data_IF_997121308258
#
_entry.id   IF_997121308258
#
_cell.length_a   1.000
_cell.length_b   1.000
_cell.length_c   1.000
_cell.angle_alpha   90.00
_cell.angle_beta   90.00
_cell.angle_gamma   90.00
#
_symmetry.space_group_name_H-M   'P 1'
#
loop_
_entity.id
_entity.type
_entity.pdbx_description
1 polymer ?
#
# COMPACT_ATOMS: atom_id res chain seq x y z
N UNK A 1 13.77 0.26 7.19
CA UNK A 1 12.48 -0.36 6.34
C UNK A 1 12.22 -1.29 7.23
N UNK A 2 10.95 -0.88 7.30
CA UNK A 2 9.92 -2.24 7.27
C UNK A 2 8.89 -2.87 6.93
N UNK A 3 8.94 -4.09 6.82
CA UNK A 3 8.30 -4.96 6.10
C UNK A 3 7.32 -6.03 7.00
N UNK A 4 6.33 -5.66 6.81
CA UNK A 4 4.84 -6.22 7.28
C UNK A 4 4.33 -7.35 6.53
N UNK A 5 4.56 -8.84 6.87
CA UNK A 5 3.54 -10.09 5.79
C UNK A 5 3.28 -10.69 6.76
N UNK A 6 2.40 -11.76 7.04
CA UNK A 6 2.13 -13.23 7.97
C UNK A 6 2.24 -14.27 7.08
N UNK A 7 2.69 -14.30 5.34
CA UNK A 7 2.17 -15.47 4.31
C UNK A 7 3.86 -16.14 4.41
N UNK A 8 3.48 -16.88 3.64
CA UNK A 8 4.84 -17.51 3.33
C UNK A 8 5.05 -17.11 1.74
N UNK A 9 6.39 -17.83 1.23
CA UNK A 9 6.33 -17.61 -0.17
C UNK A 9 5.65 -18.85 -0.89
N UNK A 10 4.95 -19.16 -1.86
CA UNK A 10 4.67 -19.45 -2.56
C UNK A 10 4.49 -19.53 -4.35
N UNK A 11 4.55 -20.69 -5.06
CA UNK A 11 4.73 -21.17 -6.25
C UNK A 11 4.08 -20.19 -6.97
N UNK A 12 2.97 -19.83 -6.76
CA UNK A 12 1.75 -19.16 -7.29
C UNK A 12 2.08 -17.59 -7.25
N UNK A 13 2.91 -16.96 -6.80
CA UNK A 13 3.52 -15.50 -6.35
C UNK A 13 4.66 -15.86 -7.27
N UNK A 14 5.56 -16.43 -7.41
CA UNK A 14 6.67 -16.52 -8.82
C UNK A 14 6.58 -15.94 -10.05
N UNK A 15 5.11 -15.94 -10.32
CA UNK A 15 5.39 -15.20 -11.54
C UNK A 15 4.93 -13.54 -11.62
N UNK A 16 4.93 -13.13 -10.33
CA UNK A 16 5.08 -11.49 -10.59
C UNK A 16 5.72 -10.90 -9.13
N UNK A 17 5.70 -11.89 -8.13
CA UNK A 17 6.40 -11.46 -7.12
C UNK A 17 8.27 -11.70 -7.18
N UNK A 18 9.15 -11.06 -7.77
CA UNK A 18 10.37 -11.06 -8.33
C UNK A 18 11.40 -11.05 -7.51
N UNK A 19 10.83 -10.87 -5.84
CA UNK A 19 11.88 -10.73 -4.61
C UNK A 19 12.25 -12.12 -4.28
N UNK A 20 11.29 -13.08 -4.26
CA UNK A 20 11.76 -14.53 -4.53
C UNK A 20 11.32 -15.42 -5.27
N UNK A 21 12.35 -16.84 -5.28
CA UNK A 21 12.72 -17.74 -6.00
C UNK A 21 12.17 -19.14 -5.49
N UNK A 22 12.54 -20.09 -6.05
CA UNK A 22 11.75 -21.14 -5.70
C UNK A 22 12.23 -21.94 -4.62
N UNK A 23 13.73 -21.05 -4.34
CA UNK A 23 14.05 -22.51 -3.26
C UNK A 23 13.52 -21.53 -2.02
N UNK A 24 13.15 -20.25 -2.05
CA UNK A 24 12.49 -19.48 -1.14
C UNK A 24 11.21 -20.00 -0.52
N UNK A 25 10.39 -21.16 -1.72
CA UNK A 25 8.63 -21.36 -1.03
C UNK A 25 8.91 -22.09 0.12
N UNK A 26 8.02 -21.62 0.84
CA UNK A 26 7.03 -21.98 1.93
C UNK A 26 8.47 -21.67 3.14
N UNK A 27 8.85 -20.48 2.70
CA UNK A 27 9.54 -19.74 3.96
C UNK A 27 8.67 -18.43 4.03
N UNK A 28 8.76 -17.89 5.02
CA UNK A 28 8.48 -16.81 5.51
C UNK A 28 8.51 -15.55 4.64
N UNK A 29 7.32 -14.85 4.21
CA UNK A 29 7.75 -13.76 3.24
C UNK A 29 8.73 -12.96 3.60
N UNK A 30 8.22 -12.37 4.74
CA UNK A 30 9.51 -11.05 5.52
C UNK A 30 10.74 -11.32 5.34
N UNK A 31 11.45 -12.69 6.16
CA UNK A 31 12.19 -13.12 6.34
C UNK A 31 13.20 -13.11 4.71
N UNK A 32 12.46 -14.00 3.87
CA UNK A 32 12.93 -14.24 2.62
C UNK A 32 13.33 -12.68 2.14
N UNK A 33 12.51 -11.73 2.02
CA UNK A 33 12.52 -10.27 1.26
C UNK A 33 13.38 -9.95 2.28
N UNK A 34 13.99 -10.11 3.37
CA UNK A 34 15.09 -9.29 4.34
C UNK A 34 16.13 -10.09 3.87
N UNK A 35 16.59 -11.27 3.69
CA UNK A 35 17.57 -11.93 3.47
C UNK A 35 18.13 -11.40 1.63
N UNK A 36 16.79 -11.25 0.88
CA UNK A 36 17.66 -11.00 -0.56
C UNK A 36 17.48 -9.37 -0.52
N UNK A 37 17.37 -8.53 0.03
CA UNK A 37 17.28 -7.34 0.34
C UNK A 37 18.51 -6.39 0.73
N UNK A 38 19.21 -7.35 2.05
CA UNK A 38 20.17 -7.29 2.92
C UNK A 38 21.27 -7.85 1.43
N UNK A 39 20.95 -8.76 0.89
CA UNK A 39 22.53 -9.06 -0.17
C UNK A 39 22.21 -7.93 -1.17
N UNK A 40 21.17 -7.22 -1.43
CA UNK A 40 21.84 -6.24 -2.76
C UNK A 40 22.03 -4.97 -2.25
N UNK A 41 21.61 -4.19 -0.75
CA UNK A 41 22.55 -3.53 0.00
C UNK A 41 22.55 -3.67 1.34
N UNK A 42 23.57 -4.02 1.76
CA UNK A 42 23.38 -4.34 3.49
C UNK A 42 23.92 -3.66 4.38
N UNK A 43 23.69 -2.06 3.64
CA UNK A 43 24.12 -1.05 4.29
C UNK A 43 22.46 -0.60 4.76
N UNK A 44 21.40 -0.84 4.81
CA UNK A 44 20.19 -0.28 5.33
C UNK A 44 19.73 -1.83 6.06
N UNK A 45 19.18 -0.64 7.44
CA UNK A 45 18.61 -1.71 8.11
C UNK A 45 17.22 -2.22 7.90
N UNK A 46 16.98 -3.41 7.97
CA UNK A 46 15.40 -4.19 7.34
C UNK A 46 14.87 -5.02 9.00
N UNK A 47 13.72 -4.14 9.47
CA UNK A 47 13.10 -4.91 10.04
C UNK A 47 11.51 -6.14 9.77
N UNK A 48 11.48 -6.93 9.89
CA UNK A 48 10.63 -7.71 9.47
C UNK A 48 9.82 -7.43 11.49
N UNK A 49 7.74 -7.81 10.35
CA UNK A 49 7.12 -8.17 11.59
C UNK A 49 6.34 -9.76 10.65
N UNK A 50 6.69 -10.20 11.34
CA UNK A 50 5.90 -11.78 10.74
C UNK A 50 4.66 -11.98 11.63
N UNK A 51 3.62 -11.12 11.09
CA UNK A 51 2.55 -11.20 11.81
C UNK A 51 1.23 -10.03 11.12
N UNK A 52 -0.25 -10.94 11.12
CA UNK A 52 -1.04 -10.34 10.01
C UNK A 52 -1.34 -8.87 10.87
N UNK A 53 -1.42 -7.71 10.22
CA UNK A 53 -1.80 -6.30 10.73
C UNK A 53 -3.30 -6.46 10.57
N UNK A 54 -3.52 -6.38 12.14
CA UNK A 54 -4.81 -5.87 12.93
C UNK A 54 -5.18 -4.90 13.42
N UNK A 55 -6.53 -4.81 14.01
CA UNK A 55 -6.50 -3.39 14.90
C UNK A 55 -5.84 -3.01 16.13
N UNK A 56 -5.47 -4.35 16.25
CA UNK A 56 -4.34 -4.56 17.60
C UNK A 56 -3.31 -3.73 17.68
N UNK A 57 -2.63 -3.91 16.45
CA UNK A 57 -1.14 -3.46 16.35
C UNK A 57 -1.11 -2.57 15.20
N UNK A 58 -1.80 -2.55 14.24
CA UNK A 58 -1.40 -1.18 13.06
C UNK A 58 -0.91 -0.31 13.54
N UNK A 59 -1.89 0.79 14.79
CA UNK A 59 -1.41 2.04 14.60
C UNK A 59 -0.21 2.34 15.66
N UNK A 60 0.48 0.89 16.17
CA UNK A 60 1.64 0.89 16.74
C UNK A 60 2.49 0.69 15.71
N UNK A 61 2.42 -0.30 14.72
CA UNK A 61 3.46 -0.53 13.83
C UNK A 61 3.73 0.85 12.61
N UNK A 62 2.26 1.46 12.65
CA UNK A 62 2.18 2.45 11.78
C UNK A 62 2.95 3.69 12.47
N UNK A 63 2.83 3.83 13.59
CA UNK A 63 3.23 5.12 14.37
C UNK A 63 5.19 5.05 14.25
N UNK A 64 5.55 3.83 14.24
CA UNK A 64 7.14 3.59 13.94
C UNK A 64 8.01 4.33 12.85
N UNK A 65 6.69 4.60 11.62
CA UNK A 65 7.46 4.73 10.54
C UNK A 65 6.95 6.05 10.27
N UNK A 66 7.68 7.11 9.36
CA UNK A 66 7.65 8.57 9.08
C UNK A 66 6.62 7.95 7.44
N UNK A 67 6.90 7.17 6.81
CA UNK A 67 6.16 7.24 5.67
C UNK A 67 5.68 4.95 5.74
N UNK A 68 4.30 5.50 5.03
CA UNK A 68 3.22 4.12 4.83
C UNK A 68 3.34 3.86 3.48
N UNK A 69 3.78 2.94 3.05
CA UNK A 69 3.77 2.22 1.43
C UNK A 69 2.51 1.21 1.78
N UNK A 70 1.28 1.10 1.17
CA UNK A 70 0.76 0.04 1.24
C UNK A 70 0.60 -0.48 -0.18
N UNK A 71 0.80 -1.93 -0.41
CA UNK A 71 0.70 -2.84 -1.46
C UNK A 71 -0.53 -4.28 -0.93
N UNK A 72 -0.81 -4.01 -0.09
CA UNK A 72 -2.20 -5.07 0.34
C UNK A 72 -2.87 -4.99 -0.77
N UNK A 73 -3.47 -6.56 -0.90
CA UNK A 73 -4.43 -7.05 -1.98
C UNK A 73 -5.93 -6.88 -1.16
N UNK A 74 -6.36 -6.96 -0.70
CA UNK A 74 -7.78 -6.94 -0.14
C UNK A 74 -8.02 -5.65 0.77
N UNK A 75 -9.61 -5.33 0.82
CA UNK A 75 -10.36 -4.53 1.37
C UNK A 75 -10.42 -4.28 2.36
N UNK A 76 -10.09 -4.97 3.25
CA UNK A 76 -9.98 -4.78 4.84
C UNK A 76 -8.97 -4.42 5.66
N UNK A 77 -7.62 -4.36 5.03
CA UNK A 77 -6.17 -4.08 5.19
C UNK A 77 -6.11 -3.11 4.61
N UNK A 78 -6.32 -2.64 3.41
CA UNK A 78 -6.06 -1.67 3.01
C UNK A 78 -7.06 -0.14 3.84
N UNK A 79 -8.01 -0.63 4.10
CA UNK A 79 -9.13 0.28 5.23
C UNK A 79 -8.12 0.35 6.50
N UNK A 80 -7.59 -0.19 6.85
CA UNK A 80 -7.21 -0.29 8.22
C UNK A 80 -5.86 0.33 7.73
N UNK A 81 -5.15 -0.28 7.16
CA UNK A 81 -3.75 0.80 6.96
C UNK A 81 -4.10 2.12 6.45
N UNK A 82 -5.07 2.78 5.86
CA UNK A 82 -5.44 3.85 5.61
C UNK A 82 -6.05 4.78 7.21
N UNK A 83 -6.53 3.92 7.90
CA UNK A 83 -7.02 4.19 8.98
C UNK A 83 -6.21 4.34 10.46
N UNK A 84 -5.35 3.74 10.12
CA UNK A 84 -3.97 3.68 10.66
C UNK A 84 -3.18 5.00 10.89
N UNK A 85 -2.92 4.92 9.07
CA UNK A 85 -1.88 5.99 8.55
C UNK A 85 -2.67 7.71 9.14
N UNK A 86 -4.33 7.47 8.88
CA UNK A 86 -4.68 9.04 9.18
C UNK A 86 -4.51 9.19 10.66
N UNK A 87 -4.62 8.25 11.83
CA UNK A 87 -4.93 8.64 12.97
C UNK A 87 -3.16 8.82 13.36
N UNK A 88 -2.29 7.76 12.65
CA UNK A 88 -0.87 8.33 13.15
C UNK A 88 -0.72 9.92 12.57
N UNK A 89 -1.04 10.73 11.97
CA UNK A 89 -0.63 11.85 11.01
C UNK A 89 0.32 11.41 9.67
N UNK A 90 0.43 10.59 9.13
CA UNK A 90 1.47 9.48 8.74
C UNK A 90 0.99 9.53 7.21
N UNK A 91 1.99 10.40 5.71
CA UNK A 91 1.27 9.79 4.69
C UNK A 91 1.30 8.11 4.47
N UNK A 92 0.33 7.66 3.57
CA UNK A 92 0.49 6.67 3.23
C UNK A 92 -0.14 6.23 1.55
N UNK A 93 1.53 5.82 0.63
CA UNK A 93 1.67 5.95 -0.27
C UNK A 93 1.03 4.54 -0.69
N UNK A 94 -0.19 4.83 -1.17
CA UNK A 94 -1.13 3.82 -2.03
C UNK A 94 -0.73 3.15 -3.51
N UNK A 95 -0.81 1.72 -3.35
CA UNK A 95 -0.13 1.08 -5.21
C UNK A 95 -1.37 0.14 -4.59
N UNK A 96 -2.08 -0.04 -6.24
CA UNK A 96 -3.33 -1.52 -6.09
C UNK A 96 -3.17 -1.88 -7.50
N UNK A 97 -3.17 -3.13 -7.73
CA UNK A 97 -3.31 -3.71 -9.22
C UNK A 97 -4.62 -4.83 -9.12
N UNK A 98 -5.09 -4.55 -10.33
CA UNK A 98 -6.26 -5.72 -10.63
C UNK A 98 -6.60 -6.09 -12.20
N UNK A 99 -5.98 -7.52 -12.34
CA UNK A 99 -6.02 -7.64 -14.27
C UNK A 99 -4.79 -6.88 -14.53
N UNK A 100 -5.45 -6.01 -15.69
CA UNK A 100 -4.59 -5.25 -16.88
C UNK A 100 -4.07 -3.66 -15.95
N UNK A 101 -5.02 -3.31 -15.12
CA UNK A 101 -4.91 -2.09 -14.57
C UNK A 101 -4.00 -2.02 -12.83
N UNK A 102 -3.50 -0.82 -12.85
CA UNK A 102 -2.58 -0.49 -11.96
C UNK A 102 -2.96 0.99 -11.59
N UNK A 103 -2.69 1.23 -10.12
CA UNK A 103 -3.53 2.57 -9.16
C UNK A 103 -2.26 2.59 -8.41
N UNK A 104 -1.53 4.48 -8.78
CA UNK A 104 -0.81 4.96 -7.87
C UNK A 104 -1.59 6.57 -7.14
N UNK A 105 -1.51 6.34 -5.48
CA UNK A 105 -1.46 7.75 -4.91
C UNK A 105 -0.79 8.14 -3.70
N UNK A 106 -0.85 9.57 -3.19
CA UNK A 106 -0.19 9.42 -2.24
C UNK A 106 -1.43 10.32 -1.28
N UNK A 107 -2.04 9.69 -0.14
CA UNK A 107 -2.91 9.78 0.84
C UNK A 107 -2.37 10.29 2.25
N UNK A 108 -3.35 11.65 2.61
CA UNK A 108 -2.67 12.16 4.21
C UNK A 108 -1.81 12.36 4.39
N UNK A 109 -1.11 12.59 3.27
CA UNK A 109 0.54 13.55 3.01
C UNK A 109 -0.26 15.57 3.20
N UNK A 110 0.44 15.60 4.01
CA UNK A 110 1.14 17.22 4.69
C UNK A 110 1.72 17.86 3.68
N UNK A 111 1.42 18.59 3.23
CA UNK A 111 2.46 19.56 2.87
C UNK A 111 3.07 20.90 3.34
N UNK A 112 4.06 21.06 2.97
CA UNK A 112 5.03 22.85 3.22
C UNK A 112 4.29 23.64 3.91
N UNK A 113 3.10 23.84 3.77
CA UNK A 113 2.36 24.66 4.13
C UNK A 113 1.09 24.28 5.05
N UNK A 114 1.12 23.06 5.65
CA UNK A 114 0.95 22.44 6.52
C UNK A 114 -1.07 21.92 5.86
N UNK A 115 -1.34 21.76 4.69
CA UNK A 115 -2.61 21.44 4.40
C UNK A 115 -2.81 19.63 3.81
N UNK A 116 -3.43 19.33 4.56
CA UNK A 116 -3.52 17.53 4.41
C UNK A 116 -4.58 17.53 3.19
N UNK A 117 -3.86 16.61 2.18
CA UNK A 117 -4.19 15.57 1.17
C UNK A 117 -5.44 14.95 1.47
N UNK A 118 -6.51 14.38 0.45
CA UNK A 118 -7.38 13.44 0.64
C UNK A 118 -6.23 12.44 1.34
N UNK A 119 -7.62 11.38 1.58
CA UNK A 119 -7.35 10.02 2.54
C UNK A 119 -8.04 8.98 1.31
N UNK A 120 -7.90 7.69 1.86
CA UNK A 120 -8.27 6.44 1.13
C UNK A 120 -9.94 6.66 0.86
N UNK A 121 -10.09 7.02 2.05
CA UNK A 121 -11.71 7.34 2.26
C UNK A 121 -12.60 8.38 1.78
N UNK A 122 -11.94 9.36 1.13
CA UNK A 122 -12.36 10.24 0.59
C UNK A 122 -12.71 10.14 -1.14
N UNK A 123 -11.91 9.06 -1.64
CA UNK A 123 -12.43 8.53 -2.86
C UNK A 123 -13.53 7.06 -2.85
N UNK A 124 -13.20 6.21 -1.47
CA UNK A 124 -13.67 4.57 -1.72
C UNK A 124 -14.43 5.16 0.20
N UNK A 125 -15.47 5.93 0.66
CA UNK A 125 -15.85 6.06 1.66
C UNK A 125 -16.09 4.79 2.74
N UNK A 126 -16.95 4.06 1.96
CA UNK A 126 -17.33 2.23 2.44
C UNK A 126 -16.49 1.03 2.04
N UNK A 127 -16.38 0.69 2.84
CA UNK A 127 -15.49 -0.91 2.03
C UNK A 127 -16.97 -1.51 1.41
N UNK A 128 -16.40 -1.90 0.14
CA UNK A 128 -17.75 -2.79 -0.73
C UNK A 128 -17.98 -4.18 -0.28
N UNK A 129 -19.44 -4.29 -0.28
CA UNK A 129 -20.14 -5.51 -0.09
C UNK A 129 -18.96 -6.74 -0.10
N UNK A 130 -19.15 -7.68 0.91
CA UNK A 130 -18.73 -8.82 0.63
C UNK A 130 -19.01 -9.66 -0.91
N UNK A 131 -18.09 -10.55 -1.67
CA UNK A 131 -18.31 -10.67 -2.97
C UNK A 131 -18.82 -9.78 -3.91
N UNK A 132 -18.76 -8.43 -3.86
CA UNK A 132 -19.46 -7.56 -5.03
C UNK A 132 -17.89 -7.56 -5.74
N UNK A 133 -16.58 -7.41 -5.22
CA UNK A 133 -15.36 -7.68 -6.37
C UNK A 133 -15.11 -8.27 -5.78
N UNK A 134 -14.37 -8.93 -7.11
CA UNK A 134 -13.63 -10.18 -6.65
C UNK A 134 -12.09 -10.40 -6.48
N UNK A 135 -11.43 -11.05 -5.50
CA UNK A 135 -9.87 -10.15 -4.84
C UNK A 135 -8.67 -11.09 -5.94
N UNK A 136 -8.00 -9.97 -6.05
CA UNK A 136 -6.97 -10.42 -7.04
C UNK A 136 -6.36 -11.93 -7.13
N UNK A 137 -6.52 -13.09 -6.39
CA UNK A 137 -6.21 -14.10 -7.18
C UNK A 137 -7.69 -14.81 -7.68
N UNK A 138 -8.79 -14.58 -7.67
CA UNK A 138 -10.02 -14.88 -8.79
C UNK A 138 -9.69 -14.02 -10.00
N UNK A 139 -9.28 -13.15 -9.66
CA UNK A 139 -9.40 -11.82 -11.54
C UNK A 139 -8.12 -12.36 -11.86
N UNK A 140 -7.09 -12.93 -11.73
CA UNK A 140 -6.08 -12.71 -11.98
C UNK A 140 -4.99 -11.55 -12.29
N UNK A 141 -4.16 -11.54 -12.46
CA UNK A 141 -2.91 -10.26 -12.35
C UNK A 141 -2.14 -10.47 -13.47
N UNK A 142 -1.74 -9.42 -14.54
CA UNK A 142 -0.51 -9.71 -15.29
C UNK A 142 0.47 -9.17 -15.04
N UNK A 143 1.85 -10.28 -14.40
CA UNK A 143 2.94 -10.72 -14.07
C UNK A 143 3.47 -9.28 -14.04
N UNK A 144 3.87 -8.71 -14.81
CA UNK A 144 4.80 -7.43 -14.82
C UNK A 144 4.39 -6.18 -14.33
N UNK A 145 2.98 -6.47 -14.08
CA UNK A 145 2.40 -4.93 -13.86
C UNK A 145 2.65 -4.64 -12.19
N UNK A 146 2.99 -5.55 -11.30
CA UNK A 146 3.44 -5.26 -9.90
C UNK A 146 4.90 -4.50 -10.06
N UNK A 147 5.79 -4.76 -10.97
CA UNK A 147 6.94 -4.60 -10.93
C UNK A 147 6.96 -2.81 -11.63
N UNK A 148 5.81 -2.20 -12.44
CA UNK A 148 5.50 -1.12 -12.91
C UNK A 148 4.32 -0.58 -11.99
N UNK A 149 3.91 -1.02 -11.34
CA UNK A 149 3.38 0.06 -10.43
C UNK A 149 4.23 0.33 -8.94
N UNK A 150 4.58 -0.81 -8.47
CA UNK A 150 5.55 -0.81 -7.38
C UNK A 150 7.10 -0.14 -7.57
N UNK A 151 7.17 0.41 -8.88
CA UNK A 151 8.50 1.10 -9.02
C UNK A 151 7.65 2.69 -8.81
N UNK A 152 6.90 2.92 -9.34
CA UNK A 152 6.08 4.18 -9.12
C UNK A 152 5.52 4.64 -8.29
N UNK A 153 5.08 3.41 -6.92
CA UNK A 153 5.05 3.62 -5.10
C UNK A 153 6.35 3.94 -5.01
N UNK A 154 7.75 2.90 -5.54
CA UNK A 154 8.66 3.56 -4.96
C UNK A 154 9.27 4.88 -4.60
N UNK A 155 8.74 5.57 -5.99
CA UNK A 155 8.91 7.36 -6.91
C UNK A 155 8.27 7.98 -5.47
N UNK A 156 6.88 7.49 -5.64
CA UNK A 156 6.13 8.38 -4.86
C UNK A 156 6.44 8.67 -3.47
N UNK A 157 7.05 7.60 -2.88
CA UNK A 157 7.79 6.94 -1.24
C UNK A 157 9.15 8.29 -1.33
N UNK A 158 9.72 8.01 -2.50
CA UNK A 158 11.04 8.71 -2.60
C UNK A 158 10.69 10.53 -2.51
N UNK A 159 9.99 10.86 -3.21
CA UNK A 159 9.38 12.15 -3.12
C UNK A 159 8.76 12.52 -1.76
N UNK A 160 7.88 11.56 -1.06
CA UNK A 160 7.24 12.63 -0.14
C UNK A 160 8.63 12.84 1.14
N UNK A 161 9.95 11.43 1.00
CA UNK A 161 10.71 11.85 2.00
C UNK A 161 11.80 12.72 1.46
N UNK A 162 12.25 12.93 0.65
CA UNK A 162 12.77 13.83 0.02
C UNK A 162 12.57 15.22 -0.16
N UNK A 163 11.33 15.50 -0.52
CA UNK A 163 10.61 16.63 -0.86
C UNK A 163 10.93 17.18 -2.49
N UNK A 164 11.64 16.19 -2.70
CA UNK A 164 11.37 16.70 -4.58
C UNK A 164 10.65 16.47 -5.63
N UNK A 165 10.06 16.98 -6.29
CA UNK A 165 9.01 17.06 -7.37
C UNK A 165 7.60 17.28 -5.88
N UNK A 166 6.70 16.74 -6.82
CA UNK A 166 5.43 16.90 -6.35
C UNK A 166 4.71 15.78 -6.03
N UNK A 167 4.27 14.93 -5.04
CA UNK A 167 3.86 13.85 -4.68
C UNK A 167 2.11 13.61 -5.34
N UNK A 168 2.06 12.65 -5.76
CA UNK A 168 0.39 12.61 -6.10
C UNK A 168 -0.88 12.57 -5.16
N UNK A 169 -0.45 13.23 -4.18
CA UNK A 169 -1.40 13.98 -3.17
C UNK A 169 -2.79 14.50 -4.18
N UNK A 170 -3.97 14.44 -3.62
CA UNK A 170 -5.40 14.75 -4.68
C UNK A 170 -5.18 14.56 -6.29
N UNK A 171 -4.34 13.53 -6.32
CA UNK A 171 -4.17 13.15 -7.69
C UNK A 171 -4.25 11.59 -7.58
N UNK A 172 -5.00 10.59 -8.59
CA UNK A 172 -4.96 9.21 -8.46
C UNK A 172 -4.85 8.29 -9.77
N UNK A 173 -3.09 8.34 -10.16
CA UNK A 173 -2.91 7.66 -11.01
C UNK A 173 -3.36 6.29 -11.48
N UNK A 174 -3.84 6.23 -12.92
CA UNK A 174 -4.35 4.63 -13.34
C UNK A 174 -3.27 4.59 -14.42
N UNK A 175 -3.28 3.38 -14.52
CA UNK A 175 -2.32 2.70 -16.21
C UNK A 175 -3.05 1.75 -16.84
N UNK A 176 -3.31 1.58 -17.73
CA UNK A 176 -4.02 0.51 -18.66
C UNK A 176 -2.85 -0.21 -19.19
N UNK A 177 -2.90 -1.64 -19.13
CA UNK A 177 -1.36 -2.28 -19.33
C UNK A 177 -1.44 -2.70 -20.58
N UNK A 178 -3.12 -2.67 -20.81
CA UNK A 178 -2.96 -3.73 -22.36
C UNK A 178 -3.22 -2.07 -23.34
N UNK A 179 -3.88 -0.97 -23.14
CA UNK A 179 -3.52 -0.03 -24.77
C UNK A 179 -2.51 0.88 -24.10
N UNK A 180 -1.92 0.53 -22.94
CA UNK A 180 -1.07 2.03 -22.59
C UNK A 180 -1.25 3.30 -21.84
N UNK A 181 -2.85 3.61 -21.94
CA UNK A 181 -3.25 4.55 -21.66
C UNK A 181 -2.78 4.92 -19.97
N UNK A 182 -2.66 6.19 -19.82
CA UNK A 182 -2.78 6.08 -18.55
C UNK A 182 -3.68 7.61 -18.15
N UNK A 183 -4.14 7.91 -16.82
CA UNK A 183 -5.25 8.64 -16.93
C UNK A 183 -4.94 9.21 -15.22
N UNK A 184 -4.99 10.67 -14.85
CA UNK A 184 -5.04 11.43 -13.80
C UNK A 184 -5.97 11.89 -13.22
N UNK A 185 -6.80 11.04 -12.34
CA UNK A 185 -8.05 11.83 -11.79
C UNK A 185 -7.81 12.86 -10.68
N UNK A 186 -8.37 14.09 -10.34
CA UNK A 186 -8.17 14.86 -9.23
C UNK A 186 -9.46 13.96 -8.03
N UNK A 187 -8.56 14.25 -6.84
CA UNK A 187 -9.23 13.67 -5.85
C UNK A 187 -9.51 14.83 -5.08
N UNK A 188 -10.45 15.47 -4.17
CA UNK A 188 -10.80 16.44 -3.67
C UNK A 188 -11.18 15.33 -1.94
N UNK A 189 -10.25 16.20 -0.60
CA UNK A 189 -11.16 15.93 0.48
C UNK A 189 -12.05 16.31 0.81
N UNK A 190 -12.84 14.96 1.47
CA UNK A 190 -14.29 15.65 1.73
C UNK A 190 -14.53 16.08 2.95
N UNK A 191 -15.54 17.13 3.10
CA UNK A 191 -15.53 17.50 4.60
C UNK A 191 -16.39 16.74 5.29
N UNK A 192 -17.02 15.37 5.24
CA UNK A 192 -18.14 15.10 5.89
C UNK A 192 -17.52 13.63 5.78
N UNK A 193 -16.13 12.93 5.70
CA UNK A 193 -15.58 11.80 5.57
C UNK A 193 -15.47 11.45 7.18
N UNK A 194 -15.55 10.08 7.44
CA UNK A 194 -15.25 10.25 9.15
C UNK A 194 -14.12 9.81 9.00
N UNK A 195 -13.56 10.66 9.65
CA UNK A 195 -11.96 10.97 9.99
C UNK A 195 -11.91 10.35 11.23
N UNK A 196 -11.32 9.41 11.41
CA UNK A 196 -11.26 8.07 12.68
C UNK A 196 -10.52 9.08 13.74
N UNK A 197 -11.16 9.91 14.05
CA UNK A 197 -11.07 10.62 15.88
C UNK A 197 -11.22 9.40 16.70
N UNK A 198 -12.14 8.10 15.88
CA UNK A 198 -12.46 6.96 16.90
C UNK A 198 -11.59 6.06 17.07
N UNK A 199 -10.95 5.44 18.11
CA UNK A 199 -9.90 4.36 17.75
C UNK A 199 -11.34 2.82 18.14
N UNK A 200 -11.88 3.08 18.11
CA UNK A 200 -13.42 2.18 18.25
C UNK A 200 -14.00 1.58 16.40
N UNK A 201 -13.47 2.31 16.08
CA UNK A 201 -14.21 2.67 14.33
C UNK A 201 -14.17 0.74 14.08
N UNK A 202 -12.79 -0.07 14.43
CA UNK A 202 -12.71 -1.22 13.85
C UNK A 202 -12.99 -2.41 14.37
N UNK A 203 -14.09 -2.09 15.48
CA UNK A 203 -14.70 -2.49 16.12
C UNK A 203 -16.26 -3.37 15.82
N UNK A 204 -16.36 -2.43 14.91
CA UNK A 204 -17.97 -2.64 13.85
C UNK A 204 -17.61 -3.39 12.66
N UNK A 205 -17.63 -4.62 12.76
CA UNK A 205 -18.04 -5.66 11.58
C UNK A 205 -19.34 -5.25 11.04
#
# INVERSE_FOLDING_TARGET
IGIVDFDVVDDSNLQRQVLFGVNETGKPKVEAAKERLQSLNPHINIITYNTQLTSKNALELVSQYDVIADGTDNFPTRYLVNDASVIAGKPNVYASIFQFEGQVSVFNYTDKNGNTGPNYRDLYPTPPPPGLVPNCAEGGVLGVLPGIIGSLQANEVIKVITGAGEPLSGRFFVFDALTFETRTLKITRRENTPRNRNPHWSRRR
#
